data_IF_922668278832
#
_entry.id   IF_922668278832
#
_cell.length_a   1.000
_cell.length_b   1.000
_cell.length_c   1.000
_cell.angle_alpha   90.00
_cell.angle_beta   90.00
_cell.angle_gamma   90.00
#
_symmetry.space_group_name_H-M   'P 1'
#
loop_
_entity.id
_entity.type
_entity.pdbx_description
1 polymer ?
#
# COMPACT_ATOMS: atom_id res chain seq x y z
N UNK A 1 30.52 20.94 -8.96
CA UNK A 1 30.81 19.46 -9.23
C UNK A 1 29.49 18.96 -9.63
N UNK A 2 28.45 19.20 -8.94
CA UNK A 2 27.18 18.95 -9.05
C UNK A 2 26.67 18.83 -10.39
N UNK A 3 26.69 20.69 -11.20
CA UNK A 3 26.12 20.64 -12.58
C UNK A 3 27.18 19.82 -13.98
N UNK A 4 28.39 19.62 -13.22
CA UNK A 4 29.01 18.47 -14.57
C UNK A 4 28.27 17.46 -14.34
N UNK A 5 27.68 16.90 -13.23
CA UNK A 5 26.64 15.38 -12.74
C UNK A 5 25.57 15.68 -14.20
N UNK A 6 25.11 16.94 -13.61
CA UNK A 6 23.31 17.25 -14.22
C UNK A 6 23.43 17.12 -16.03
N UNK A 7 25.01 17.75 -16.70
CA UNK A 7 25.16 18.06 -18.32
C UNK A 7 25.83 16.49 -18.50
N UNK A 8 26.67 15.49 -17.47
CA UNK A 8 26.14 14.00 -17.85
C UNK A 8 24.95 12.97 -17.77
N UNK A 9 24.06 13.79 -17.30
CA UNK A 9 22.64 13.27 -17.53
C UNK A 9 22.74 12.08 -16.45
N UNK A 10 23.89 12.07 -15.61
CA UNK A 10 23.55 11.89 -13.76
C UNK A 10 22.51 12.12 -13.17
N UNK A 11 21.68 12.34 -13.04
CA UNK A 11 20.71 13.16 -12.73
C UNK A 11 20.41 12.89 -11.25
N UNK A 12 20.30 11.74 -10.61
CA UNK A 12 20.12 10.90 -9.69
C UNK A 12 21.51 11.63 -8.87
N UNK A 13 22.76 11.81 -8.80
CA UNK A 13 24.04 12.18 -8.37
C UNK A 13 23.95 13.43 -8.13
N UNK A 14 23.65 14.30 -8.93
CA UNK A 14 23.90 15.13 -9.48
C UNK A 14 22.14 16.31 -8.18
N UNK A 15 21.43 15.31 -8.01
CA UNK A 15 20.51 15.62 -6.95
C UNK A 15 21.03 15.17 -5.84
N UNK A 16 21.71 14.20 -5.17
CA UNK A 16 22.16 13.97 -4.00
C UNK A 16 23.58 14.90 -3.62
N UNK A 17 24.47 15.61 -4.83
CA UNK A 17 25.27 16.35 -4.52
C UNK A 17 24.77 17.75 -4.62
N UNK A 18 23.43 17.99 -4.86
CA UNK A 18 22.99 19.26 -3.95
C UNK A 18 22.08 18.99 -2.93
N UNK A 19 21.71 17.87 -2.57
CA UNK A 19 21.35 17.87 -0.84
C UNK A 19 22.61 17.86 -0.40
N UNK A 20 23.55 17.16 -0.64
CA UNK A 20 25.17 17.52 0.26
C UNK A 20 25.50 18.83 0.09
N UNK A 21 25.36 20.04 -0.51
CA UNK A 21 25.52 20.82 -0.82
C UNK A 21 25.02 21.94 0.76
N UNK A 22 23.08 21.46 0.17
CA UNK A 22 22.57 22.31 0.70
C UNK A 22 22.67 22.11 2.19
N UNK A 23 22.95 20.40 3.06
CA UNK A 23 23.34 19.71 4.26
C UNK A 23 25.01 20.84 4.98
N UNK A 24 25.40 21.82 3.70
CA UNK A 24 26.81 22.08 4.49
C UNK A 24 26.68 23.48 4.36
N UNK A 25 26.02 24.14 3.45
CA UNK A 25 25.21 25.20 3.34
C UNK A 25 23.48 25.57 3.53
N UNK A 26 22.77 25.67 4.07
CA UNK A 26 21.48 25.63 4.71
C UNK A 26 20.43 27.41 4.25
N UNK A 27 21.90 28.38 4.22
CA UNK A 27 21.40 29.92 3.82
C UNK A 27 21.03 29.44 2.24
N UNK A 28 21.28 28.86 1.24
CA UNK A 28 21.20 29.10 0.47
C UNK A 28 20.09 27.84 0.00
N UNK A 29 18.66 28.11 -0.18
CA UNK A 29 17.81 27.23 -0.78
C UNK A 29 17.77 26.91 -2.25
N UNK A 30 18.39 27.46 -2.95
CA UNK A 30 18.86 27.26 -4.09
C UNK A 30 19.20 25.96 -4.51
N UNK A 31 20.06 25.25 -3.51
CA UNK A 31 20.37 23.76 -4.00
C UNK A 31 19.38 23.07 -3.40
N UNK A 32 18.14 23.33 -2.75
CA UNK A 32 16.66 22.31 -2.91
C UNK A 32 16.22 22.64 -4.35
N UNK A 33 15.89 24.09 -4.87
CA UNK A 33 15.48 23.54 -6.15
C UNK A 33 16.06 23.09 -7.08
N UNK A 34 17.60 23.19 -7.12
CA UNK A 34 18.34 22.53 -8.25
C UNK A 34 18.58 21.01 -8.32
N UNK A 35 18.58 20.14 -6.89
CA UNK A 35 17.73 19.00 -6.55
C UNK A 35 16.65 18.57 -7.14
N UNK A 36 15.77 19.30 -7.09
CA UNK A 36 14.33 18.93 -7.69
C UNK A 36 14.51 18.90 -8.86
N UNK A 37 14.97 19.86 -9.35
CA UNK A 37 15.53 20.16 -11.27
C UNK A 37 16.03 18.95 -11.44
N UNK A 38 17.39 18.59 -10.87
CA UNK A 38 17.38 16.91 -10.95
C UNK A 38 17.03 16.34 -10.76
N UNK A 39 16.34 15.86 -9.83
CA UNK A 39 15.34 14.43 -9.86
C UNK A 39 13.97 14.49 -10.96
N UNK A 40 13.48 15.89 -10.99
CA UNK A 40 12.51 15.81 -12.52
C UNK A 40 13.14 15.36 -13.35
N UNK A 41 14.35 15.82 -13.99
CA UNK A 41 14.76 15.32 -15.05
C UNK A 41 15.19 13.87 -15.08
N UNK A 42 15.68 13.22 -14.26
CA UNK A 42 15.70 12.07 -13.68
C UNK A 42 14.12 11.01 -13.60
N UNK A 43 13.26 11.73 -14.10
CA UNK A 43 12.08 11.08 -14.04
C UNK A 43 11.95 10.56 -12.35
N UNK A 44 12.39 11.47 -11.04
CA UNK A 44 12.22 10.38 -9.94
C UNK A 44 11.36 11.88 -9.35
N UNK A 45 9.65 12.03 -9.90
CA UNK A 45 8.70 12.72 -9.70
C UNK A 45 8.48 12.85 -8.34
N UNK A 46 8.65 11.30 -7.40
CA UNK A 46 8.39 11.76 -5.74
C UNK A 46 9.55 12.69 -5.51
N UNK A 47 10.79 12.24 -5.57
CA UNK A 47 11.63 12.89 -5.06
C UNK A 47 11.85 14.48 -5.72
N UNK A 48 11.31 15.03 -6.36
CA UNK A 48 11.45 16.34 -7.07
C UNK A 48 10.14 16.77 -6.53
N UNK A 49 8.85 16.22 -6.11
CA UNK A 49 7.71 16.68 -5.21
C UNK A 49 8.30 17.22 -3.96
N UNK A 50 9.05 16.34 -3.46
CA UNK A 50 9.80 16.59 -1.80
C UNK A 50 10.49 17.72 -1.79
N UNK A 51 11.47 17.84 -2.86
CA UNK A 51 12.17 18.55 -2.82
C UNK A 51 11.58 20.01 -2.98
N UNK A 52 11.19 19.81 -4.21
CA UNK A 52 9.95 21.72 -4.59
C UNK A 52 9.73 21.97 -3.31
N UNK A 53 8.67 20.84 -2.64
CA UNK A 53 7.97 21.43 -1.17
C UNK A 53 9.29 21.81 -0.07
N UNK A 54 9.86 21.20 0.11
CA UNK A 54 11.16 21.81 0.97
C UNK A 54 11.63 22.87 0.65
N UNK A 55 11.57 23.43 -0.71
CA UNK A 55 12.21 24.51 -0.99
C UNK A 55 11.11 25.96 -0.74
N UNK A 56 10.11 25.44 -1.35
CA UNK A 56 9.12 26.35 -1.08
C UNK A 56 8.32 26.81 0.55
N UNK A 57 8.99 25.93 1.25
CA UNK A 57 8.96 26.11 2.66
C UNK A 57 9.75 26.53 3.18
N UNK A 58 11.26 27.15 2.82
CA UNK A 58 12.64 27.72 3.35
C UNK A 58 12.28 29.14 2.48
N UNK A 59 12.21 28.77 1.36
CA UNK A 59 12.54 30.05 0.22
C UNK A 59 11.53 31.21 1.11
N UNK A 60 12.11 32.37 1.25
CA UNK A 60 10.54 33.63 1.24
C UNK A 60 10.26 33.83 0.01
N UNK A 61 8.80 34.25 -0.71
CA UNK A 61 8.46 34.21 -1.47
C UNK A 61 8.98 35.36 -2.43
N UNK A 62 9.70 36.26 -1.85
CA UNK A 62 10.74 36.91 -2.90
C UNK A 62 11.98 36.49 -3.67
N UNK A 63 12.17 35.18 -3.44
CA UNK A 63 13.26 34.46 -3.92
C UNK A 63 12.87 34.39 -5.16
N UNK A 64 13.94 34.60 -6.21
CA UNK A 64 13.88 34.57 -7.49
C UNK A 64 12.83 33.50 -7.83
N UNK A 65 13.60 32.28 -7.48
CA UNK A 65 12.69 30.77 -7.96
C UNK A 65 11.83 30.31 -7.47
N UNK A 66 10.91 31.44 -6.50
CA UNK A 66 10.19 30.47 -5.51
C UNK A 66 8.58 30.78 -6.70
N UNK A 67 8.46 31.80 -7.69
CA UNK A 67 7.41 31.01 -8.56
C UNK A 67 7.52 30.02 -9.42
N UNK A 68 8.76 30.00 -10.45
CA UNK A 68 9.18 28.56 -10.88
C UNK A 68 9.04 27.45 -10.33
N UNK A 69 9.57 27.78 -8.58
CA UNK A 69 9.04 26.03 -7.74
C UNK A 69 7.61 26.16 -7.60
N UNK A 70 6.71 26.35 -7.74
CA UNK A 70 5.46 26.43 -7.70
C UNK A 70 4.51 25.51 -8.84
N UNK A 71 5.14 26.38 -10.42
CA UNK A 71 4.69 26.06 -11.29
C UNK A 71 5.79 24.58 -11.66
N UNK A 72 6.90 24.42 -11.55
CA UNK A 72 6.72 22.91 -11.57
C UNK A 72 6.62 21.83 -11.11
N UNK A 73 6.20 22.39 -9.29
CA UNK A 73 5.28 21.35 -8.33
C UNK A 73 3.99 20.99 -8.80
N UNK A 74 3.41 22.05 -9.47
CA UNK A 74 2.19 21.91 -9.73
C UNK A 74 2.58 20.49 -10.98
N UNK A 75 3.52 21.11 -12.16
CA UNK A 75 3.30 19.89 -13.27
C UNK A 75 3.95 18.49 -12.79
N UNK A 76 4.56 18.68 -11.84
CA UNK A 76 5.49 17.05 -11.13
C UNK A 76 3.97 16.03 -10.51
N UNK A 77 3.09 17.02 -9.59
CA UNK A 77 2.15 16.59 -9.26
C UNK A 77 0.49 16.06 -10.11
N UNK A 78 1.17 16.69 -11.66
CA UNK A 78 -0.17 16.45 -12.28
C UNK A 78 0.60 15.20 -13.18
N UNK A 79 1.89 14.72 -13.27
CA UNK A 79 2.53 13.68 -13.89
C UNK A 79 2.24 12.25 -12.95
N UNK A 80 2.48 12.85 -11.45
CA UNK A 80 2.32 11.62 -10.35
C UNK A 80 0.98 11.30 -10.44
N UNK A 81 -0.06 12.12 -10.90
CA UNK A 81 -1.79 11.98 -10.50
C UNK A 81 -1.74 10.95 -11.60
N UNK A 82 -1.18 11.35 -13.23
CA UNK A 82 -1.48 10.19 -14.39
C UNK A 82 -0.81 9.23 -14.46
N UNK A 83 0.42 8.65 -13.72
CA UNK A 83 1.30 7.86 -13.60
C UNK A 83 0.28 6.68 -12.31
N UNK A 84 -0.20 7.21 -11.68
CA UNK A 84 -1.09 6.68 -10.44
C UNK A 84 -2.50 5.96 -11.52
N UNK A 85 -3.08 6.99 -11.71
CA UNK A 85 -4.18 6.75 -12.94
C UNK A 85 -4.30 5.49 -13.54
N UNK A 86 -2.87 5.70 -14.80
CA UNK A 86 -2.51 4.73 -15.60
C UNK A 86 -2.40 3.12 -14.66
N UNK A 87 -1.78 3.46 -13.70
CA UNK A 87 -1.35 1.95 -13.08
C UNK A 87 -2.54 1.50 -12.05
N UNK A 88 -3.48 2.08 -11.81
CA UNK A 88 -4.87 1.78 -11.48
C UNK A 88 -5.68 1.26 -12.63
N UNK A 89 -5.80 1.20 -13.79
CA UNK A 89 -6.74 1.50 -14.72
C UNK A 89 -5.59 -0.18 -15.55
N UNK A 90 -4.27 0.11 -15.41
CA UNK A 90 -3.93 -1.57 -15.33
C UNK A 90 -4.01 -2.61 -14.77
N UNK A 91 -4.12 -1.67 -13.25
CA UNK A 91 -4.38 -3.28 -12.65
C UNK A 91 -6.26 -3.59 -12.28
N UNK A 92 -7.12 -3.00 -12.64
CA UNK A 92 -8.16 -3.27 -13.17
C UNK A 92 -8.70 -3.85 -14.06
N UNK A 93 -7.78 -3.40 -15.38
CA UNK A 93 -7.82 -4.64 -16.57
C UNK A 93 -7.11 -5.82 -16.29
N UNK A 94 -6.15 -5.89 -15.32
CA UNK A 94 -5.50 -7.15 -15.15
C UNK A 94 -6.66 -7.96 -14.37
N UNK A 95 -7.27 -6.97 -13.43
CA UNK A 95 -8.33 -8.16 -12.23
C UNK A 95 -9.85 -8.44 -13.55
N UNK A 96 -10.15 -7.53 -14.43
CA UNK A 96 -10.81 -8.41 -15.43
C UNK A 96 -10.53 -9.50 -16.08
N UNK A 97 -9.30 -9.49 -16.57
CA UNK A 97 -9.10 -10.33 -17.41
C UNK A 97 -9.08 -11.49 -16.38
N UNK A 98 -8.02 -11.63 -15.35
CA UNK A 98 -8.24 -12.77 -14.83
C UNK A 98 -9.59 -13.35 -14.08
N UNK A 99 -10.53 -12.08 -14.23
CA UNK A 99 -12.15 -12.89 -13.55
C UNK A 99 -12.71 -13.56 -14.92
N UNK A 100 -12.41 -13.15 -16.15
CA UNK A 100 -12.56 -13.75 -17.62
C UNK A 100 -11.89 -15.14 -17.66
N UNK A 101 -10.97 -14.89 -17.48
CA UNK A 101 -10.14 -16.30 -17.77
C UNK A 101 -10.65 -17.42 -16.92
N UNK A 102 -11.04 -16.97 -15.37
CA UNK A 102 -11.46 -18.09 -14.55
C UNK A 102 -12.93 -18.45 -14.62
N UNK A 103 -13.71 -17.66 -14.90
CA UNK A 103 -15.36 -18.15 -15.73
C UNK A 103 -14.97 -18.44 -17.06
N UNK A 104 -13.99 -18.68 -17.95
CA UNK A 104 -13.85 -19.73 -19.53
C UNK A 104 -13.48 -20.82 -18.66
N UNK A 105 -12.47 -20.84 -17.63
CA UNK A 105 -11.99 -22.42 -17.19
C UNK A 105 -12.48 -23.06 -16.34
N UNK A 106 -14.14 -22.68 -16.06
CA UNK A 106 -14.99 -22.98 -14.86
C UNK A 106 -15.81 -24.17 -15.89
N UNK A 107 -15.14 -24.94 -17.36
CA UNK A 107 -15.63 -26.27 -17.71
C UNK A 107 -15.89 -27.04 -16.59
N UNK A 108 -16.92 -27.68 -15.82
CA UNK A 108 -16.30 -28.53 -14.62
C UNK A 108 -15.54 -29.64 -15.56
N UNK A 109 -14.56 -29.65 -15.22
CA UNK A 109 -13.66 -31.12 -15.48
C UNK A 109 -14.87 -32.36 -15.33
N UNK A 110 -15.54 -32.97 -15.59
CA UNK A 110 -15.74 -33.87 -15.71
C UNK A 110 -15.14 -35.04 -15.07
N UNK A 111 -15.39 -35.27 -13.38
CA UNK A 111 -15.03 -36.04 -12.38
C UNK A 111 -14.59 -37.31 -13.26
N UNK A 112 -12.90 -37.46 -13.07
CA UNK A 112 -12.87 -38.83 -13.93
C UNK A 112 -12.97 -39.69 -13.58
N UNK A 113 -13.91 -41.20 -13.95
CA UNK A 113 -14.51 -42.19 -13.31
C UNK A 113 -14.04 -42.86 -12.92
N UNK A 114 -14.19 -43.32 -11.83
CA UNK A 114 -13.38 -43.58 -10.27
C UNK A 114 -12.79 -44.64 -10.21
N UNK A 115 -11.78 -44.49 -10.41
CA UNK A 115 -10.85 -45.48 -10.76
C UNK A 115 -10.74 -46.81 -9.67
N UNK A 116 -10.98 -47.78 -9.96
CA UNK A 116 -11.05 -49.36 -9.08
C UNK A 116 -10.08 -48.93 -8.31
N UNK A 117 -10.20 -49.24 -6.98
CA UNK A 117 -9.43 -49.54 -5.75
C UNK A 117 -8.62 -50.86 -6.02
N UNK A 118 -7.20 -50.33 -7.07
CA UNK A 118 -6.30 -51.70 -6.67
C UNK A 118 -5.89 -51.71 -5.11
N UNK A 119 -6.28 -52.28 -4.27
CA UNK A 119 -5.27 -52.21 -2.87
C UNK A 119 -4.27 -52.19 -2.44
N UNK A 120 -4.13 -50.91 -1.87
CA UNK A 120 -2.71 -50.34 -2.13
C UNK A 120 -1.31 -51.39 -1.46
N UNK A 121 0.00 -51.70 -1.54
CA UNK A 121 1.06 -51.57 -0.84
C UNK A 121 0.86 -50.86 0.48
N UNK A 122 1.66 -51.35 1.34
CA UNK A 122 1.39 -50.64 2.79
C UNK A 122 2.25 -49.44 2.40
N UNK A 123 1.69 -48.24 2.31
CA UNK A 123 1.80 -46.74 2.13
C UNK A 123 2.70 -46.05 3.21
N UNK A 124 3.35 -45.97 3.63
CA UNK A 124 4.47 -45.46 4.59
C UNK A 124 3.79 -43.55 4.76
N UNK A 125 2.95 -43.79 5.42
CA UNK A 125 2.33 -42.50 5.56
C UNK A 125 3.48 -41.65 5.62
N UNK A 126 3.99 -40.70 5.21
CA UNK A 126 4.81 -39.37 5.56
C UNK A 126 3.82 -38.50 6.11
N UNK A 127 4.50 -38.33 7.82
CA UNK A 127 3.86 -37.63 8.66
C UNK A 127 2.92 -35.95 7.76
N UNK A 128 1.93 -35.97 7.61
CA UNK A 128 1.59 -34.41 7.57
C UNK A 128 2.42 -33.38 7.52
N UNK A 129 3.11 -32.32 6.80
CA UNK A 129 3.48 -31.10 7.08
C UNK A 129 2.81 -30.69 8.51
N UNK A 130 3.72 -30.28 9.50
CA UNK A 130 2.79 -29.29 10.49
C UNK A 130 2.37 -27.93 9.39
N UNK A 131 1.30 -27.72 10.19
CA UNK A 131 0.22 -26.64 9.51
C UNK A 131 1.46 -25.01 10.03
N UNK A 132 1.60 -24.44 8.31
CA UNK A 132 2.65 -23.41 9.05
C UNK A 132 1.65 -22.53 10.11
N UNK A 133 2.78 -22.13 10.96
CA UNK A 133 2.46 -21.93 12.57
C UNK A 133 2.33 -20.13 12.41
N UNK A 134 2.24 -19.61 11.18
CA UNK A 134 2.62 -18.13 10.84
C UNK A 134 0.89 -17.34 10.70
N UNK A 135 -0.11 -18.15 10.63
CA UNK A 135 -1.36 -17.86 9.91
C UNK A 135 -1.84 -17.18 11.12
N UNK A 136 -1.84 -17.83 12.58
CA UNK A 136 -2.60 -17.19 13.56
C UNK A 136 -2.32 -15.43 13.98
N UNK A 137 -1.04 -15.23 14.11
CA UNK A 137 -0.57 -14.04 14.09
C UNK A 137 -0.67 -12.86 12.95
N UNK A 138 -0.86 -13.61 11.60
CA UNK A 138 -1.05 -13.01 10.34
C UNK A 138 -2.76 -12.62 10.24
N UNK A 139 -3.68 -13.14 11.14
CA UNK A 139 -5.01 -12.90 11.13
C UNK A 139 -5.41 -11.58 11.98
N UNK A 140 -4.58 -11.93 12.99
CA UNK A 140 -4.80 -10.86 13.25
C UNK A 140 -4.18 -9.64 13.27
N UNK A 141 -3.04 -9.42 12.53
CA UNK A 141 -2.48 -8.33 12.25
C UNK A 141 -3.52 -7.77 11.42
N UNK A 142 -4.36 -8.71 10.32
CA UNK A 142 -5.12 -8.11 9.15
C UNK A 142 -6.24 -7.72 9.73
N UNK A 143 -6.51 -7.93 11.01
CA UNK A 143 -8.01 -7.31 11.48
C UNK A 143 -7.56 -6.42 12.49
N UNK A 144 -6.69 -6.17 12.69
CA UNK A 144 -6.09 -5.62 13.66
C UNK A 144 -5.85 -3.68 12.52
N UNK A 145 -5.44 -4.02 11.57
CA UNK A 145 -5.28 -3.16 10.17
C UNK A 145 -5.98 -2.83 9.47
N UNK A 146 -7.37 -3.65 9.65
CA UNK A 146 -8.72 -3.34 9.16
C UNK A 146 -9.45 -2.52 10.04
N UNK A 147 -9.31 -2.75 10.78
CA UNK A 147 -10.09 -1.62 11.83
C UNK A 147 -9.79 -0.41 12.26
N UNK A 148 -8.21 -0.35 12.06
CA UNK A 148 -7.81 1.30 12.01
C UNK A 148 -7.87 1.65 10.45
N UNK A 149 -8.05 1.00 9.66
CA UNK A 149 -8.31 1.48 8.24
C UNK A 149 -10.57 2.53 8.30
N UNK A 150 -10.84 1.46 8.95
CA UNK A 150 -11.87 1.57 9.18
C UNK A 150 -12.45 2.94 9.87
N UNK A 151 -11.52 3.24 10.73
CA UNK A 151 -11.71 4.34 11.96
C UNK A 151 -11.23 5.56 11.38
N UNK A 152 -10.36 5.66 10.44
CA UNK A 152 -9.44 6.59 9.59
C UNK A 152 -10.35 6.97 8.46
N UNK A 153 -11.01 6.01 8.19
CA UNK A 153 -12.20 6.16 6.96
C UNK A 153 -13.09 6.75 7.54
N UNK A 154 -13.92 5.99 8.42
CA UNK A 154 -15.10 7.06 9.13
C UNK A 154 -15.01 8.43 9.37
N UNK A 155 -13.64 8.78 10.37
CA UNK A 155 -13.71 10.61 10.53
C UNK A 155 -13.16 11.14 9.37
N UNK A 156 -12.92 10.68 8.43
CA UNK A 156 -12.15 11.25 7.35
C UNK A 156 -13.74 11.89 6.42
N UNK A 157 -14.83 10.67 6.43
CA UNK A 157 -15.90 10.50 5.86
C UNK A 157 -17.03 11.73 7.11
N UNK A 158 -16.78 11.75 8.50
CA UNK A 158 -17.08 12.62 8.82
C UNK A 158 -17.22 14.33 8.96
N UNK A 159 -15.79 14.17 9.08
CA UNK A 159 -15.35 15.49 8.71
C UNK A 159 -15.82 16.58 7.20
N UNK A 160 -15.58 15.47 6.38
CA UNK A 160 -15.71 16.10 5.40
C UNK A 160 -17.42 16.45 4.95
N UNK A 161 -18.33 16.19 5.56
CA UNK A 161 -19.88 16.21 5.47
C UNK A 161 -20.03 17.51 6.21
N UNK A 162 -19.24 17.84 7.56
CA UNK A 162 -19.46 18.92 8.04
C UNK A 162 -18.91 20.71 7.56
N UNK A 163 -17.17 20.07 6.46
CA UNK A 163 -17.47 21.11 6.14
C UNK A 163 -17.41 21.53 5.19
N UNK A 164 -18.43 20.81 3.87
CA UNK A 164 -19.01 20.68 2.96
C UNK A 164 -20.26 21.51 2.95
N UNK A 165 -21.01 21.14 4.00
CA UNK A 165 -22.43 21.75 4.73
C UNK A 165 -22.29 23.64 5.05
N UNK A 166 -20.85 23.52 5.27
CA UNK A 166 -20.84 24.88 5.64
C UNK A 166 -20.07 25.83 4.15
N UNK A 167 -18.95 25.26 3.70
CA UNK A 167 -18.41 26.10 2.39
C UNK A 167 -19.81 26.02 1.22
N UNK A 168 -20.96 25.36 1.53
CA UNK A 168 -22.10 25.42 0.62
C UNK A 168 -22.92 26.87 1.16
N UNK A 169 -23.13 27.04 2.31
CA UNK A 169 -23.64 28.40 2.92
C UNK A 169 -22.95 29.34 2.95
N UNK A 170 -21.45 29.46 2.47
CA UNK A 170 -20.20 30.28 2.40
C UNK A 170 -20.64 30.36 0.59
N UNK A 171 -20.98 30.11 0.01
CA UNK A 171 -20.69 30.19 -1.70
C UNK A 171 -19.47 29.85 -2.10
N UNK A 172 -18.82 29.23 -1.03
CA UNK A 172 -17.34 29.23 -1.74
C UNK A 172 -17.03 27.71 -2.32
N UNK A 173 -17.05 27.85 -3.74
CA UNK A 173 -17.07 26.82 -4.92
C UNK A 173 -15.86 26.06 -4.42
N UNK A 174 -14.71 26.87 -4.18
CA UNK A 174 -13.29 25.78 -4.31
C UNK A 174 -13.33 25.18 -3.48
N UNK A 175 -13.87 25.66 -1.79
CA UNK A 175 -13.79 24.84 -0.43
C UNK A 175 -15.14 23.07 -0.97
N UNK A 176 -15.79 23.95 -1.56
CA UNK A 176 -16.90 22.58 -1.46
C UNK A 176 -16.48 21.47 -2.55
N UNK A 177 -15.71 22.07 -3.69
CA UNK A 177 -14.74 20.88 -5.13
C UNK A 177 -13.76 20.24 -3.59
N UNK A 178 -13.30 21.01 -3.04
CA UNK A 178 -12.07 20.43 -1.61
C UNK A 178 -12.48 19.10 -1.01
N UNK A 179 -13.65 19.83 -0.04
CA UNK A 179 -14.62 18.92 0.55
C UNK A 179 -14.56 17.28 -0.63
N UNK A 180 -15.48 17.41 -1.70
CA UNK A 180 -15.64 16.39 -2.46
C UNK A 180 -14.40 15.70 -2.62
N UNK A 181 -13.39 15.99 -2.86
CA UNK A 181 -12.41 15.46 -2.79
C UNK A 181 -11.92 14.31 -1.30
N UNK A 182 -12.32 15.36 -0.49
CA UNK A 182 -12.26 14.04 1.17
C UNK A 182 -12.79 13.11 1.03
N UNK A 183 -14.54 13.40 0.73
CA UNK A 183 -15.60 12.60 0.84
C UNK A 183 -15.63 11.11 -0.26
N UNK A 184 -14.78 11.01 -1.00
CA UNK A 184 -14.37 10.29 -2.04
C UNK A 184 -13.06 9.30 -1.62
N UNK A 185 -12.11 10.07 -1.51
CA UNK A 185 -11.03 9.75 -0.84
C UNK A 185 -11.16 8.29 0.83
N UNK A 186 -12.64 9.49 1.51
CA UNK A 186 -12.83 8.85 2.75
C UNK A 186 -13.70 7.34 2.31
N UNK A 187 -14.41 7.43 1.39
CA UNK A 187 -14.92 6.25 0.68
C UNK A 187 -14.57 5.48 0.24
N UNK A 188 -13.44 5.50 -0.65
CA UNK A 188 -12.31 4.52 -1.06
C UNK A 188 -11.41 4.09 0.61
N UNK A 189 -11.56 4.79 0.95
CA UNK A 189 -10.77 4.02 2.38
C UNK A 189 -11.39 3.29 3.14
N UNK A 190 -12.91 3.39 3.21
CA UNK A 190 -13.96 2.91 4.33
C UNK A 190 -14.02 1.28 3.49
N UNK A 191 -13.85 1.40 2.08
CA UNK A 191 -14.02 0.32 1.15
C UNK A 191 -12.92 -0.78 1.22
N UNK A 192 -12.10 -0.26 1.03
CA UNK A 192 -10.64 -1.48 1.54
C UNK A 192 -10.40 -1.35 2.53
N UNK A 193 -11.20 -0.70 3.69
CA UNK A 193 -10.92 -0.96 4.98
C UNK A 193 -12.08 -2.24 5.59
N UNK A 194 -13.39 -1.96 5.08
CA UNK A 194 -14.18 -3.06 5.17
C UNK A 194 -14.09 -4.44 4.39
N UNK A 195 -13.42 -4.07 3.27
CA UNK A 195 -13.08 -5.56 2.37
C UNK A 195 -11.75 -6.43 2.97
N UNK A 196 -10.82 -5.69 4.11
CA UNK A 196 -9.74 -5.99 4.73
C UNK A 196 -10.46 -6.63 6.11
N UNK A 197 -10.73 -6.02 6.71
CA UNK A 197 -11.40 -6.69 7.61
C UNK A 197 -12.52 -7.62 7.58
N UNK A 198 -13.45 -7.99 6.44
CA UNK A 198 -13.73 -9.22 6.32
C UNK A 198 -12.97 -10.66 6.03
N UNK A 199 -12.63 -10.27 4.92
CA UNK A 199 -11.08 -10.93 4.31
C UNK A 199 -10.13 -11.34 5.91
N UNK A 200 -9.97 -10.81 6.79
CA UNK A 200 -9.21 -10.87 8.10
C UNK A 200 -10.38 -11.94 8.75
N UNK A 201 -11.66 -11.65 9.04
CA UNK A 201 -12.45 -12.04 9.82
C UNK A 201 -12.67 -13.74 9.54
N UNK A 202 -12.69 -13.71 7.98
CA UNK A 202 -12.82 -15.30 7.52
C UNK A 202 -11.60 -16.18 7.24
N UNK A 203 -10.66 -15.43 7.41
CA UNK A 203 -9.64 -16.15 7.69
C UNK A 203 -9.20 -16.62 8.51
N UNK A 204 -9.73 -15.57 10.14
CA UNK A 204 -9.81 -16.54 11.48
C UNK A 204 -11.09 -17.56 11.52
N UNK A 205 -12.00 -17.13 11.34
CA UNK A 205 -13.34 -18.09 10.84
C UNK A 205 -12.35 -19.80 10.61
N UNK A 206 -12.01 -19.33 9.19
CA UNK A 206 -11.60 -20.79 8.76
C UNK A 206 -10.71 -21.69 8.86
N UNK A 207 -9.54 -20.80 10.07
CA UNK A 207 -8.31 -21.35 10.79
C UNK A 207 -8.45 -22.96 11.45
N UNK A 208 -8.45 -23.72 11.36
CA UNK A 208 -8.78 -25.19 11.49
C UNK A 208 -8.09 -24.72 13.19
N UNK A 209 -8.97 -25.53 14.03
CA UNK A 209 -8.70 -25.43 15.34
C UNK A 209 -7.01 -26.48 15.57
N UNK A 210 -6.16 -25.61 15.93
CA UNK A 210 -4.84 -26.98 16.53
C UNK A 210 -5.12 -27.99 17.33
N UNK A 211 -4.82 -29.25 17.09
CA UNK A 211 -5.28 -30.49 17.67
C UNK A 211 -4.38 -30.05 18.93
N UNK A 212 -5.16 -30.62 19.80
CA UNK A 212 -4.68 -30.07 21.36
C UNK A 212 -3.66 -30.99 21.87
N UNK A 213 -2.48 -30.78 22.13
CA UNK A 213 -1.33 -31.26 22.27
C UNK A 213 -1.87 -31.69 23.71
N UNK A 214 -2.38 -32.53 24.15
CA UNK A 214 -2.27 -32.68 26.05
C UNK A 214 -0.99 -33.41 26.12
N UNK A 215 -0.16 -32.98 26.66
CA UNK A 215 1.09 -33.30 27.18
C UNK A 215 0.84 -33.70 28.90
N UNK A 216 0.54 -34.87 28.44
CA UNK A 216 0.37 -35.72 29.83
C UNK A 216 1.81 -35.93 30.84
N UNK A 217 1.95 -35.32 32.00
CA UNK A 217 3.25 -35.59 32.81
C UNK A 217 3.16 -36.75 33.34
N UNK A 218 4.24 -37.85 33.05
CA UNK A 218 4.46 -38.74 33.16
C UNK A 218 5.34 -38.88 34.30
N UNK A 219 5.48 -38.94 35.37
CA UNK A 219 6.10 -39.54 36.71
C UNK A 219 7.54 -39.96 36.43
N UNK A 220 8.59 -39.63 36.22
CA UNK A 220 9.78 -39.89 35.17
C UNK A 220 10.36 -39.02 34.64
N UNK A 221 9.47 -37.57 34.17
CA UNK A 221 10.74 -36.53 33.30
C UNK A 221 10.93 -36.57 32.04
N UNK A 222 10.37 -38.04 31.64
CA UNK A 222 10.56 -38.20 30.14
C UNK A 222 8.85 -37.39 29.65
N UNK A 223 8.50 -36.51 28.68
CA UNK A 223 7.33 -36.48 27.86
C UNK A 223 7.08 -37.26 26.90
N UNK A 224 6.00 -37.55 26.55
CA UNK A 224 5.88 -37.85 25.55
C UNK A 224 4.30 -37.72 24.84
N UNK A 225 4.79 -36.72 23.48
CA UNK A 225 3.71 -36.02 22.96
C UNK A 225 2.49 -37.13 22.45
N UNK A 226 1.05 -37.07 23.09
CA UNK A 226 0.14 -38.25 22.42
C UNK A 226 -0.74 -37.35 21.97
N UNK A 227 -0.83 -37.24 20.07
CA UNK A 227 -1.75 -36.61 19.57
C UNK A 227 -3.12 -37.62 19.62
N UNK A 228 -3.55 -37.10 20.51
CA UNK A 228 -4.91 -37.38 20.59
C UNK A 228 -6.37 -36.85 19.29
N UNK A 229 -6.51 -37.88 18.54
CA UNK A 229 -7.67 -37.35 17.73
C UNK A 229 -8.64 -37.74 18.36
N UNK A 230 -9.97 -36.72 18.37
CA UNK A 230 -11.58 -37.00 19.08
C UNK A 230 -12.16 -36.62 17.30
#
# INVERSE_FOLDING_TARGET
MAKGELDAGRFAKAAELYHQAYAIDASEPGYLFSAARAADKGEDLPAAERDYTAFLKVAPPKHEKYEAAQNYLLDVRSRIARALQKQVQEMKAKQEAAKAAAADGAKPATAPPPTVETKPPPVVVKPAPPAPTWQRPAAYAAVGLGLVGVGLGATMVATGNSDGAEAAKRGDVAAARSADGKVTAGAVALGVGAAVAAAGGWLWWSAPEAPAVAVAPLAGGMQVAVVGWF
#
